data_IF_130600323492
#
_entry.id   IF_130600323492
#
_cell.length_a   1.000
_cell.length_b   1.000
_cell.length_c   1.000
_cell.angle_alpha   90.00
_cell.angle_beta   90.00
_cell.angle_gamma   90.00
#
_symmetry.space_group_name_H-M   'P 1'
#
loop_
_entity.id
_entity.type
_entity.pdbx_description
1 polymer ?
#
# COMPACT_ATOMS: atom_id res chain seq x y z
N UNK A 1 18.88 -33.24 39.40
CA UNK A 1 17.56 -33.25 39.05
C UNK A 1 17.49 -31.98 38.09
N UNK A 2 17.19 -32.53 36.79
CA UNK A 2 17.44 -30.90 35.85
C UNK A 2 16.14 -30.87 35.84
N UNK A 3 16.06 -29.67 35.95
CA UNK A 3 14.70 -28.68 35.21
C UNK A 3 14.65 -28.56 34.10
N UNK A 4 14.36 -29.22 32.89
CA UNK A 4 14.03 -29.18 31.53
C UNK A 4 12.79 -27.65 31.78
N UNK A 5 13.33 -26.82 31.03
CA UNK A 5 12.02 -25.71 31.12
C UNK A 5 11.87 -26.41 29.21
N UNK A 6 10.28 -26.69 30.02
CA UNK A 6 9.59 -26.98 28.44
C UNK A 6 9.15 -26.07 27.52
N UNK A 7 9.33 -26.69 26.48
CA UNK A 7 8.98 -25.79 25.26
C UNK A 7 8.62 -24.27 25.21
N UNK A 8 9.17 -23.88 24.08
CA UNK A 8 9.12 -22.67 23.19
C UNK A 8 7.13 -22.64 22.44
N UNK A 9 7.18 -21.63 23.72
CA UNK A 9 5.62 -21.55 23.01
C UNK A 9 5.74 -20.69 21.48
N UNK A 10 4.88 -21.47 20.68
CA UNK A 10 4.68 -21.48 19.42
C UNK A 10 4.31 -19.49 19.13
N UNK A 11 5.65 -18.73 18.76
CA UNK A 11 5.00 -17.25 18.31
C UNK A 11 4.02 -16.88 17.77
N UNK A 12 2.65 -15.88 18.69
CA UNK A 12 1.25 -16.63 17.62
C UNK A 12 0.93 -15.59 16.36
N UNK A 13 0.37 -16.43 15.77
CA UNK A 13 0.40 -15.96 14.23
C UNK A 13 -0.70 -14.62 14.35
N UNK A 14 0.97 -13.44 13.99
CA UNK A 14 0.15 -12.46 14.66
C UNK A 14 -0.33 -11.37 15.48
N UNK A 15 0.24 -10.19 15.61
CA UNK A 15 -0.05 -9.52 16.91
C UNK A 15 -0.74 -8.05 16.49
N UNK A 16 -1.34 -7.99 17.18
CA UNK A 16 -2.13 -6.16 16.93
C UNK A 16 -1.87 -5.54 18.56
N UNK A 17 -1.33 -4.58 17.90
CA UNK A 17 -0.62 -3.26 18.80
C UNK A 17 -1.28 -2.15 18.61
N UNK A 18 -2.12 -1.52 19.79
CA UNK A 18 -3.03 -0.15 20.12
C UNK A 18 -1.94 0.79 20.73
N UNK A 19 -1.73 1.58 19.90
CA UNK A 19 -1.00 2.88 20.64
C UNK A 19 -2.23 3.85 20.86
N UNK A 20 -2.50 4.08 22.34
CA UNK A 20 -3.31 5.06 22.55
C UNK A 20 -2.07 6.87 22.63
N UNK A 21 -2.65 7.58 21.07
CA UNK A 21 -1.35 9.05 20.93
C UNK A 21 -2.17 9.78 21.04
N UNK A 22 -1.89 10.70 21.72
CA UNK A 22 -2.48 11.93 22.93
C UNK A 22 -2.12 13.43 22.48
N UNK A 23 -0.93 13.06 21.85
CA UNK A 23 -0.11 14.37 21.62
C UNK A 23 -0.95 15.34 20.54
N UNK A 24 -1.80 14.93 19.83
CA UNK A 24 -2.44 15.39 18.29
C UNK A 24 -3.64 16.29 18.92
N UNK A 25 -4.23 15.70 20.02
CA UNK A 25 -5.25 16.15 21.35
C UNK A 25 -4.50 17.41 21.91
N UNK A 26 -3.81 17.42 22.54
CA UNK A 26 -2.40 18.20 23.28
C UNK A 26 -2.45 18.99 22.47
N UNK A 27 -1.94 19.35 21.59
CA UNK A 27 -1.32 20.19 20.29
C UNK A 27 -2.54 20.59 20.07
N UNK A 28 -3.61 20.60 19.70
CA UNK A 28 -4.71 21.07 19.44
C UNK A 28 -5.43 22.38 20.38
N UNK A 29 -5.25 21.57 21.77
CA UNK A 29 -5.63 22.67 23.18
C UNK A 29 -4.69 23.58 23.10
N UNK A 30 -3.90 23.46 22.70
CA UNK A 30 -2.26 24.62 22.89
C UNK A 30 -2.42 25.64 22.12
N UNK A 31 -1.68 26.80 22.67
CA UNK A 31 -1.49 28.21 21.78
C UNK A 31 -0.29 28.50 21.28
N UNK A 32 -0.68 27.38 20.18
CA UNK A 32 0.58 27.64 18.80
C UNK A 32 0.54 28.49 18.68
N UNK A 33 -0.27 29.71 18.23
CA UNK A 33 0.11 31.16 17.59
C UNK A 33 1.36 31.38 18.68
N UNK A 34 1.17 31.75 20.35
CA UNK A 34 2.00 32.24 20.77
C UNK A 34 3.50 31.87 20.39
N UNK A 35 3.79 30.77 19.95
CA UNK A 35 4.72 30.08 19.48
C UNK A 35 5.30 30.68 18.27
N UNK A 36 4.81 31.55 17.18
CA UNK A 36 4.81 31.57 15.81
C UNK A 36 4.71 30.95 14.76
N UNK A 37 3.83 29.85 15.16
CA UNK A 37 3.76 28.75 14.18
C UNK A 37 2.22 28.95 14.35
N UNK A 38 1.71 27.28 13.05
CA UNK A 38 0.55 26.86 12.49
C UNK A 38 0.13 25.29 13.33
N UNK A 39 -0.99 25.30 13.19
CA UNK A 39 -1.67 24.12 13.80
C UNK A 39 -1.05 23.31 12.84
N UNK A 40 -1.24 23.28 11.81
CA UNK A 40 -0.84 22.74 10.36
C UNK A 40 0.52 22.26 10.34
N UNK A 41 1.48 23.13 10.47
CA UNK A 41 2.56 22.87 10.49
C UNK A 41 3.41 22.13 11.84
N UNK A 42 2.47 22.18 12.87
CA UNK A 42 2.84 21.47 14.48
C UNK A 42 2.14 19.98 13.99
N UNK A 43 1.12 20.00 13.59
CA UNK A 43 0.74 18.38 13.21
C UNK A 43 1.34 17.91 11.66
N UNK A 44 1.86 18.97 11.00
CA UNK A 44 2.33 17.92 10.20
C UNK A 44 3.74 17.55 10.43
N UNK A 45 4.63 18.08 11.34
CA UNK A 45 5.91 17.84 12.04
C UNK A 45 5.49 16.52 13.19
N UNK A 46 4.40 16.76 13.54
CA UNK A 46 4.10 15.20 14.49
C UNK A 46 3.66 14.08 13.83
N UNK A 47 3.03 14.27 12.88
CA UNK A 47 2.06 13.00 12.18
C UNK A 47 3.16 12.69 10.64
N UNK A 48 4.34 13.19 10.44
CA UNK A 48 5.78 13.53 9.51
C UNK A 48 6.63 12.13 10.36
N UNK A 49 6.80 12.40 11.64
CA UNK A 49 7.59 11.74 12.84
C UNK A 49 7.03 10.16 12.99
N UNK A 50 5.29 9.88 12.73
CA UNK A 50 5.07 8.86 12.84
C UNK A 50 5.50 8.05 11.70
N UNK A 51 4.72 8.91 10.57
CA UNK A 51 5.31 7.86 9.12
C UNK A 51 6.28 7.70 8.77
N UNK A 52 7.96 8.37 9.25
CA UNK A 52 8.79 8.02 9.11
C UNK A 52 8.73 6.91 10.32
N UNK A 53 8.61 6.56 11.46
CA UNK A 53 8.56 5.46 12.29
C UNK A 53 7.91 4.18 11.86
N UNK A 54 6.79 4.44 10.84
CA UNK A 54 6.45 3.15 10.38
C UNK A 54 7.18 2.97 9.29
N UNK A 55 7.26 4.05 8.22
CA UNK A 55 8.46 3.39 7.12
C UNK A 55 9.65 2.82 7.41
N UNK A 56 10.52 3.38 8.25
CA UNK A 56 11.41 2.34 9.29
C UNK A 56 10.85 1.09 9.42
N UNK A 57 9.71 1.30 10.54
CA UNK A 57 9.22 -0.20 10.84
C UNK A 57 8.91 -1.26 9.79
N UNK A 58 8.67 -0.85 8.81
CA UNK A 58 8.29 -1.34 7.31
C UNK A 58 9.57 -2.15 6.86
N UNK A 59 10.84 -1.20 7.12
CA UNK A 59 12.01 -1.65 5.99
C UNK A 59 12.66 -2.76 6.84
N UNK A 60 12.76 -2.49 8.68
CA UNK A 60 13.01 -3.54 9.56
C UNK A 60 12.33 -5.06 9.94
N UNK A 61 10.97 -5.01 9.07
CA UNK A 61 10.05 -6.11 9.15
C UNK A 61 10.72 -6.98 8.77
N UNK A 62 11.00 -8.19 9.70
CA UNK A 62 11.29 -9.77 9.08
C UNK A 62 10.42 -10.63 8.30
N UNK A 63 9.03 -10.08 8.52
CA UNK A 63 7.75 -10.87 7.68
C UNK A 63 7.83 -10.44 6.54
N UNK A 64 6.72 -11.05 5.76
CA UNK A 64 5.83 -10.49 4.36
C UNK A 64 5.38 -9.06 4.66
N UNK A 65 6.14 -8.38 3.99
CA UNK A 65 6.08 -6.77 4.10
C UNK A 65 4.18 -6.34 4.59
N UNK A 66 3.71 -7.09 2.80
CA UNK A 66 2.30 -7.42 3.51
C UNK A 66 1.27 -7.63 4.03
N UNK A 67 2.09 -8.11 5.18
CA UNK A 67 1.31 -8.59 6.29
C UNK A 67 1.49 -7.22 7.27
N UNK A 68 2.32 -5.99 7.02
CA UNK A 68 2.53 -4.81 7.87
C UNK A 68 1.06 -4.29 7.86
N UNK A 69 0.35 -3.69 8.68
CA UNK A 69 -1.02 -2.37 8.06
C UNK A 69 -0.78 -1.83 9.39
N UNK A 70 -0.94 -0.74 9.20
CA UNK A 70 -1.32 0.54 10.31
C UNK A 70 -2.66 1.33 10.33
N UNK A 71 -3.41 1.16 10.96
CA UNK A 71 -4.58 1.74 10.80
C UNK A 71 -4.40 3.26 11.85
N UNK A 72 -4.87 3.76 11.18
CA UNK A 72 -5.14 5.73 12.09
C UNK A 72 -6.80 5.78 12.41
N UNK A 73 -7.12 5.77 13.45
CA UNK A 73 -8.36 6.29 14.07
C UNK A 73 -8.35 6.99 15.28
N UNK A 74 -9.35 8.19 15.06
CA UNK A 74 -9.39 9.30 16.02
C UNK A 74 -10.70 8.81 16.84
N UNK A 75 -11.06 8.90 18.14
CA UNK A 75 -13.17 9.16 18.49
C UNK A 75 -13.29 10.36 18.72
N UNK A 76 -12.70 11.24 18.20
CA UNK A 76 -13.09 12.72 17.73
C UNK A 76 -12.43 13.44 16.95
N UNK A 77 -12.79 14.87 16.26
CA UNK A 77 -12.12 15.86 15.87
C UNK A 77 -11.73 16.68 16.51
N UNK A 78 -11.82 17.77 16.13
CA UNK A 78 -11.80 19.24 16.74
C UNK A 78 -12.17 20.64 16.22
N UNK A 79 -12.68 21.28 17.08
CA UNK A 79 -12.96 22.49 16.07
C UNK A 79 -12.85 23.94 16.64
N UNK A 80 -12.30 24.82 16.04
CA UNK A 80 -11.95 26.25 16.56
C UNK A 80 -13.27 26.83 16.31
N UNK A 81 -13.02 27.60 17.20
CA UNK A 81 -14.67 28.34 17.63
C UNK A 81 -14.02 29.86 17.73
N UNK A 82 -14.14 30.75 16.28
CA UNK A 82 -14.34 31.76 16.03
C UNK A 82 -14.72 32.78 16.56
N UNK A 83 -14.22 33.81 17.08
CA UNK A 83 -14.75 34.97 17.97
C UNK A 83 -16.26 35.63 17.43
N UNK A 84 -16.02 35.81 16.20
CA UNK A 84 -17.54 36.12 15.59
C UNK A 84 -18.59 35.02 15.52
N UNK A 85 -18.37 33.68 16.34
CA UNK A 85 -19.17 32.56 15.84
C UNK A 85 -19.65 32.01 17.24
N UNK A 86 -18.87 32.66 18.67
CA UNK A 86 -18.53 33.01 19.83
C UNK A 86 -20.32 33.51 19.82
N UNK A 87 -21.31 32.82 20.27
CA UNK A 87 -22.93 33.05 20.37
C UNK A 87 -22.35 32.66 22.11
N UNK A 88 -22.18 33.68 23.25
CA UNK A 88 -22.28 33.22 24.11
C UNK A 88 -23.79 33.56 24.88
N UNK A 89 -24.30 32.61 25.28
CA UNK A 89 -25.46 32.42 26.09
C UNK A 89 -25.54 32.96 27.31
N UNK A 90 -26.30 33.82 27.71
CA UNK A 90 -26.50 34.18 29.13
C UNK A 90 -26.18 34.18 30.30
N UNK A 91 -24.82 34.08 30.83
CA UNK A 91 -24.50 33.53 31.86
C UNK A 91 -24.93 32.95 33.35
N UNK A 92 -26.27 33.78 33.03
CA UNK A 92 -27.16 33.59 34.42
C UNK A 92 -28.06 32.12 34.24
N UNK A 93 -28.02 31.54 32.87
CA UNK A 93 -28.58 30.48 32.70
C UNK A 93 -28.23 29.53 32.12
N UNK A 94 -27.00 29.28 31.49
CA UNK A 94 -25.69 28.79 31.38
C UNK A 94 -25.55 27.50 32.59
N UNK A 95 -25.07 28.09 33.62
CA UNK A 95 -24.66 27.87 34.76
C UNK A 95 -25.57 26.94 35.25
N UNK A 96 -27.28 26.79 34.95
CA UNK A 96 -27.85 25.56 35.27
C UNK A 96 -28.35 25.05 34.33
N UNK A 97 -27.44 24.65 33.75
CA UNK A 97 -27.53 23.66 32.41
C UNK A 97 -26.22 22.76 32.56
N UNK A 98 -25.17 23.67 32.93
CA UNK A 98 -23.68 23.31 32.69
C UNK A 98 -23.41 23.06 34.27
N UNK A 99 -22.85 21.60 34.51
CA UNK A 99 -22.30 21.55 35.93
C UNK A 99 -20.52 21.70 35.53
N UNK A 100 -19.94 21.36 34.42
CA UNK A 100 -19.29 21.28 33.91
C UNK A 100 -18.57 22.36 32.50
N UNK A 101 -18.63 23.65 32.53
CA UNK A 101 -18.22 24.47 31.65
C UNK A 101 -17.21 24.01 30.18
N UNK A 102 -16.33 23.28 30.87
CA UNK A 102 -15.83 22.45 29.59
C UNK A 102 -16.06 21.69 29.00
N UNK A 103 -17.10 21.24 29.29
CA UNK A 103 -17.75 20.14 28.50
C UNK A 103 -19.12 21.00 27.45
N UNK A 104 -19.09 20.77 26.25
CA UNK A 104 -19.53 21.11 25.41
C UNK A 104 -21.56 19.84 25.21
N UNK A 105 -21.47 19.35 26.55
CA UNK A 105 -23.09 18.66 26.47
C UNK A 105 -23.22 19.12 27.90
N UNK A 106 -24.67 18.94 28.73
CA UNK A 106 -25.09 18.66 29.52
C UNK A 106 -25.71 17.46 29.73
N UNK A 107 -25.97 17.01 31.21
CA UNK A 107 -26.61 15.91 31.46
C UNK A 107 -27.40 15.81 32.73
N UNK A 108 -28.93 16.28 32.53
CA UNK A 108 -30.01 16.58 33.17
C UNK A 108 -30.93 15.37 33.73
N UNK A 109 -30.74 15.98 34.93
CA UNK A 109 -31.58 14.36 35.99
C UNK A 109 -33.08 14.64 35.53
N UNK A 110 -34.23 13.75 35.18
CA UNK A 110 -35.50 14.03 35.28
C UNK A 110 -36.13 14.80 36.07
N UNK A 111 -35.66 14.95 37.47
CA UNK A 111 -36.34 15.92 38.02
C UNK A 111 -36.33 17.40 37.56
N UNK A 112 -35.23 17.58 37.10
CA UNK A 112 -34.83 18.75 37.36
C UNK A 112 -34.87 19.78 35.65
N UNK A 113 -35.83 18.91 35.24
CA UNK A 113 -35.84 19.34 33.42
C UNK A 113 -37.26 20.34 33.36
N UNK A 114 -38.20 20.50 34.89
CA UNK A 114 -38.88 21.74 34.81
C UNK A 114 -38.19 22.65 35.19
N UNK A 115 -36.98 22.93 35.58
CA UNK A 115 -36.39 23.97 36.34
C UNK A 115 -35.40 24.91 35.00
N UNK A 116 -35.72 23.94 33.88
CA UNK A 116 -34.77 24.80 32.44
C UNK A 116 -35.78 24.99 31.64
N UNK A 117 -35.90 26.41 31.67
CA UNK A 117 -36.53 27.20 30.66
C UNK A 117 -36.92 26.73 28.91
N UNK A 118 -37.89 26.86 28.52
CA UNK A 118 -37.78 26.07 27.29
C UNK A 118 -37.09 26.35 26.48
N UNK A 119 -37.58 28.06 26.23
CA UNK A 119 -36.12 28.66 24.58
C UNK A 119 -34.66 28.19 24.77
N UNK A 120 -34.78 27.55 26.32
CA UNK A 120 -32.99 26.81 26.00
C UNK A 120 -33.09 25.61 25.46
N UNK A 121 -34.43 24.57 25.49
CA UNK A 121 -34.00 23.49 24.50
C UNK A 121 -34.12 24.03 23.70
N UNK A 122 -34.73 24.56 22.80
CA UNK A 122 -34.31 25.31 21.52
C UNK A 122 -33.20 25.07 20.93
N UNK A 123 -32.28 26.10 21.62
CA UNK A 123 -30.85 25.98 21.49
C UNK A 123 -30.11 24.67 20.97
N UNK A 124 -30.40 23.11 21.19
CA UNK A 124 -29.23 22.46 21.36
C UNK A 124 -30.58 21.05 20.89
N UNK A 125 -30.02 20.08 20.71
CA UNK A 125 -30.36 18.56 20.62
C UNK A 125 -30.75 17.77 22.01
N UNK A 126 -31.96 17.50 22.26
CA UNK A 126 -32.26 16.67 23.54
C UNK A 126 -32.06 15.10 23.38
N UNK A 127 -31.80 14.16 23.99
CA UNK A 127 -31.68 13.21 24.03
C UNK A 127 -31.12 12.22 24.89
N UNK A 128 -31.86 10.93 24.99
CA UNK A 128 -31.96 9.71 25.89
C UNK A 128 -30.65 8.73 25.27
N UNK A 129 -29.68 8.31 26.55
CA UNK A 129 -28.82 7.48 25.16
C UNK A 129 -29.51 6.11 24.80
N UNK A 130 -29.57 5.25 23.71
CA UNK A 130 -29.99 4.20 22.92
C UNK A 130 -29.71 3.55 23.77
N UNK A 131 -30.43 2.33 24.44
CA UNK A 131 -30.08 1.41 24.92
C UNK A 131 -30.13 1.37 26.14
N UNK A 132 -30.12 2.33 26.63
CA UNK A 132 -29.65 2.16 28.75
C UNK A 132 -31.27 2.89 29.10
N UNK A 133 -31.28 2.20 30.13
CA UNK A 133 -32.44 2.74 30.81
C UNK A 133 -32.44 3.54 31.88
N UNK A 134 -32.16 5.50 32.29
CA UNK A 134 -31.71 5.89 32.74
C UNK A 134 -32.72 7.26 33.00
N UNK A 135 -32.58 8.03 33.90
CA UNK A 135 -33.04 9.26 34.11
C UNK A 135 -32.68 10.47 33.90
N UNK A 136 -32.24 10.17 33.23
CA UNK A 136 -31.25 11.19 32.69
C UNK A 136 -31.20 11.68 31.04
N UNK A 137 -31.39 13.24 30.74
CA UNK A 137 -31.81 13.51 29.45
C UNK A 137 -30.43 14.68 28.87
N UNK A 138 -29.76 14.00 28.47
CA UNK A 138 -28.65 14.97 27.44
C UNK A 138 -28.51 16.14 26.82
N UNK A 139 -28.50 17.58 26.58
CA UNK A 139 -28.66 18.31 25.99
C UNK A 139 -27.02 18.53 25.27
N UNK A 140 -26.93 18.59 24.04
CA UNK A 140 -26.07 19.56 22.89
C UNK A 140 -26.25 20.42 22.17
N UNK A 141 -25.77 21.44 22.63
CA UNK A 141 -26.17 22.77 21.66
C UNK A 141 -25.10 22.55 20.28
N UNK A 142 -26.43 23.39 19.37
CA UNK A 142 -26.53 22.88 18.44
C UNK A 142 -25.27 24.32 17.64
N UNK A 143 -24.47 23.81 16.21
CA UNK A 143 -23.09 24.69 16.32
C UNK A 143 -22.25 24.89 16.72
N UNK A 144 -21.99 26.41 16.76
CA UNK A 144 -20.36 26.68 17.80
C UNK A 144 -20.14 27.09 18.46
N UNK A 145 -21.88 27.07 19.45
CA UNK A 145 -22.12 27.27 20.45
C UNK A 145 -21.29 27.47 22.06
N UNK A 146 -21.06 27.96 22.28
CA UNK A 146 -20.01 27.52 23.95
C UNK A 146 -20.86 28.07 24.94
N UNK A 147 -20.76 27.44 26.18
CA UNK A 147 -20.83 27.51 27.20
C UNK A 147 -20.17 28.14 28.57
N UNK A 148 -19.13 28.57 27.49
CA UNK A 148 -17.64 28.78 28.43
C UNK A 148 -17.76 30.72 28.39
N UNK A 149 -17.50 30.97 29.73
CA UNK A 149 -17.22 31.96 30.44
C UNK A 149 -16.45 32.74 29.43
N UNK A 150 -16.44 34.68 28.84
CA UNK A 150 -15.54 35.05 28.78
C UNK A 150 -13.98 35.00 29.42
N UNK A 151 -13.11 34.51 27.93
CA UNK A 151 -11.94 34.09 28.35
C UNK A 151 -11.20 33.77 26.58
N UNK A 152 -9.85 34.40 26.81
CA UNK A 152 -9.18 33.98 26.03
C UNK A 152 -8.95 32.25 25.47
N UNK A 153 -9.48 31.49 25.25
CA UNK A 153 -8.96 30.01 24.97
C UNK A 153 -8.76 30.37 23.86
N UNK A 154 -7.37 29.87 23.20
CA UNK A 154 -6.80 29.50 21.94
C UNK A 154 -6.45 28.35 21.82
N UNK A 155 -6.72 27.89 20.84
CA UNK A 155 -7.03 26.81 20.68
C UNK A 155 -8.34 25.75 20.11
N UNK A 156 -8.45 24.71 19.16
CA UNK A 156 -9.69 23.88 19.15
C UNK A 156 -9.85 23.36 19.93
N UNK A 157 -11.33 23.16 20.53
CA UNK A 157 -12.35 22.24 21.30
C UNK A 157 -12.87 21.34 21.00
N UNK A 158 -13.38 20.23 21.72
CA UNK A 158 -14.12 19.02 21.24
C UNK A 158 -15.08 19.09 22.11
N UNK A 159 -15.94 17.82 21.80
CA UNK A 159 -17.45 17.60 22.58
C UNK A 159 -18.73 18.13 22.38
N UNK A 160 -18.46 19.07 21.41
CA UNK A 160 -19.98 19.51 20.41
C UNK A 160 -20.41 18.25 19.67
N UNK A 161 -21.28 18.84 18.47
CA UNK A 161 -22.02 18.07 17.54
C UNK A 161 -21.36 18.44 15.89
N UNK A 162 -20.75 19.53 16.01
CA UNK A 162 -19.98 20.19 14.73
C UNK A 162 -19.30 19.32 13.92
N UNK A 163 -19.71 19.04 12.77
CA UNK A 163 -19.23 18.10 11.80
C UNK A 163 -17.67 17.84 11.50
N UNK A 164 -16.52 18.70 12.03
CA UNK A 164 -15.57 18.80 12.45
C UNK A 164 -14.79 18.29 13.88
N UNK A 165 -16.00 18.09 14.78
CA UNK A 165 -15.72 17.40 16.04
C UNK A 165 -15.94 16.03 15.69
N UNK A 166 -17.69 15.60 15.02
CA UNK A 166 -18.13 14.07 14.79
C UNK A 166 -18.37 13.18 13.67
N UNK A 167 -17.47 14.19 12.46
CA UNK A 167 -17.17 13.81 11.41
C UNK A 167 -15.15 12.90 11.20
N UNK A 168 -14.83 11.75 11.82
CA UNK A 168 -13.83 11.74 12.15
C UNK A 168 -13.28 10.71 10.95
N UNK A 169 -11.96 11.58 11.01
CA UNK A 169 -11.08 10.58 9.63
C UNK A 169 -10.65 9.04 10.52
N UNK A 170 -10.30 7.99 9.43
CA UNK A 170 -10.11 6.61 9.41
C UNK A 170 -9.07 6.50 8.40
N UNK A 171 -7.73 6.29 8.39
CA UNK A 171 -6.81 5.82 7.59
C UNK A 171 -5.98 4.72 7.75
N UNK A 172 -5.78 3.89 6.33
CA UNK A 172 -5.34 2.32 6.46
C UNK A 172 -4.21 2.90 5.86
N UNK A 173 -2.80 2.62 6.33
CA UNK A 173 -1.54 2.42 5.50
C UNK A 173 -1.24 0.66 5.73
N UNK A 174 -1.14 -0.06 4.45
CA UNK A 174 -0.62 -0.94 4.33
C UNK A 174 0.41 -1.42 2.75
N UNK A 175 1.16 -2.09 3.01
CA UNK A 175 2.36 -2.92 2.10
C UNK A 175 1.42 -3.80 1.14
N UNK A 176 1.06 -3.58 -0.23
CA UNK A 176 0.97 -4.55 -1.06
C UNK A 176 1.99 -5.02 -1.93
N UNK A 177 2.03 -6.48 -2.56
CA UNK A 177 2.33 -6.67 -3.05
C UNK A 177 2.66 -6.32 -4.80
N UNK A 178 3.64 -5.18 -5.39
CA UNK A 178 3.28 -5.46 -6.56
C UNK A 178 2.72 -6.57 -7.95
N UNK A 179 1.58 -5.75 -8.45
CA UNK A 179 1.24 -6.67 -9.80
C UNK A 179 2.53 -6.45 -10.71
N UNK A 180 3.43 -7.03 -10.78
CA UNK A 180 4.20 -7.11 -11.85
C UNK A 180 4.11 -7.63 -13.44
N UNK A 181 4.03 -6.39 -14.35
CA UNK A 181 3.49 -7.09 -15.66
C UNK A 181 4.32 -7.86 -16.18
N UNK A 182 4.05 -9.22 -16.74
CA UNK A 182 4.80 -9.93 -17.86
C UNK A 182 5.97 -9.22 -18.60
N UNK A 183 7.13 -9.23 -19.09
CA UNK A 183 8.20 -8.97 -19.81
C UNK A 183 7.44 -9.34 -20.96
N UNK A 184 7.73 -8.68 -22.07
CA UNK A 184 7.23 -9.16 -23.72
C UNK A 184 8.69 -9.66 -24.17
N UNK A 185 8.80 -10.57 -25.19
CA UNK A 185 10.13 -10.78 -25.67
C UNK A 185 9.66 -11.06 -27.07
N UNK A 186 10.89 -10.60 -27.88
CA UNK A 186 10.34 -11.09 -29.13
C UNK A 186 12.36 -12.00 -29.42
N UNK A 187 12.09 -12.44 -30.90
CA UNK A 187 13.77 -12.92 -31.31
C UNK A 187 13.99 -12.22 -32.26
N UNK A 188 15.39 -11.75 -32.11
CA UNK A 188 16.05 -11.02 -33.49
C UNK A 188 16.90 -11.58 -34.63
N UNK A 189 17.27 -11.07 -35.44
CA UNK A 189 18.10 -11.64 -36.43
C UNK A 189 18.08 -12.68 -36.81
N UNK A 190 16.46 -13.39 -37.28
CA UNK A 190 15.83 -14.71 -37.83
C UNK A 190 16.35 -14.79 -39.25
N UNK A 191 16.82 -15.56 -39.22
CA UNK A 191 16.79 -16.62 -41.13
C UNK A 191 15.64 -16.91 -41.34
N UNK A 192 14.66 -16.72 -41.98
CA UNK A 192 13.45 -17.17 -42.19
C UNK A 192 13.32 -18.02 -43.33
N UNK A 193 12.72 -19.22 -43.81
CA UNK A 193 12.53 -19.65 -44.44
C UNK A 193 11.25 -19.03 -45.44
N UNK A 194 11.49 -18.87 -47.35
CA UNK A 194 10.41 -17.86 -47.82
C UNK A 194 9.65 -18.78 -48.26
N UNK A 195 9.55 -20.22 -48.00
CA UNK A 195 7.99 -20.52 -48.52
C UNK A 195 7.17 -21.04 -46.94
N UNK A 196 7.85 -21.07 -45.80
CA UNK A 196 7.03 -21.18 -44.54
C UNK A 196 7.26 -20.19 -43.60
N UNK A 197 8.22 -19.10 -43.96
CA UNK A 197 7.65 -18.33 -42.68
C UNK A 197 8.62 -18.40 -41.98
N UNK A 198 9.08 -19.53 -41.51
CA UNK A 198 9.81 -20.30 -40.30
C UNK A 198 11.11 -20.05 -39.66
N UNK A 199 11.89 -19.52 -38.70
CA UNK A 199 13.30 -19.86 -38.88
C UNK A 199 13.90 -20.69 -39.06
N UNK A 200 14.76 -20.81 -39.85
CA UNK A 200 15.93 -21.71 -40.08
C UNK A 200 17.11 -22.14 -39.47
N UNK A 201 17.17 -23.00 -38.46
CA UNK A 201 18.32 -23.49 -37.71
C UNK A 201 18.88 -24.53 -38.38
N UNK A 202 20.45 -24.40 -38.27
CA UNK A 202 21.10 -25.79 -38.57
C UNK A 202 20.98 -26.94 -37.34
N UNK A 203 21.39 -28.04 -37.49
CA UNK A 203 21.40 -29.14 -36.67
C UNK A 203 23.07 -29.49 -36.36
N UNK A 204 23.36 -29.52 -35.52
CA UNK A 204 25.01 -30.36 -35.23
C UNK A 204 25.89 -28.94 -35.29
N UNK A 205 25.35 -27.66 -35.04
CA UNK A 205 26.40 -26.62 -35.14
C UNK A 205 25.82 -25.52 -33.80
N UNK A 206 26.91 -24.61 -33.04
CA UNK A 206 26.67 -23.65 -32.82
C UNK A 206 25.71 -22.56 -33.19
N UNK A 207 25.06 -22.00 -32.74
CA UNK A 207 23.78 -21.13 -33.18
C UNK A 207 23.53 -19.99 -32.46
N UNK A 208 23.96 -18.63 -32.50
CA UNK A 208 23.57 -17.70 -31.11
C UNK A 208 22.48 -17.22 -31.53
N UNK A 209 21.17 -16.92 -30.64
CA UNK A 209 20.18 -17.14 -30.62
C UNK A 209 19.76 -15.55 -29.83
N UNK A 210 19.44 -14.68 -30.09
CA UNK A 210 19.00 -13.45 -29.80
C UNK A 210 17.88 -12.97 -29.23
N UNK A 211 17.19 -13.00 -28.06
CA UNK A 211 15.95 -12.49 -27.47
C UNK A 211 16.24 -10.80 -26.88
N UNK A 212 15.36 -10.13 -27.98
CA UNK A 212 14.83 -8.92 -27.40
C UNK A 212 14.12 -9.13 -25.67
N UNK A 213 14.66 -8.47 -24.55
CA UNK A 213 12.77 -8.55 -23.83
C UNK A 213 12.78 -7.31 -23.27
N UNK A 214 11.69 -6.16 -23.06
CA UNK A 214 10.85 -5.56 -22.55
C UNK A 214 10.39 -5.48 -21.31
N UNK A 215 11.08 -4.67 -20.39
CA UNK A 215 10.47 -4.73 -18.84
C UNK A 215 9.48 -3.59 -19.03
N UNK A 216 7.89 -3.92 -19.01
CA UNK A 216 7.07 -3.03 -18.16
C UNK A 216 7.10 -2.29 -17.34
N UNK A 217 8.37 -2.88 -16.12
CA UNK A 217 7.94 -2.41 -14.66
C UNK A 217 8.59 -1.18 -14.34
N UNK A 218 8.21 -0.51 -13.53
CA UNK A 218 9.12 -0.09 -12.76
C UNK A 218 10.46 -0.11 -11.86
N UNK A 219 10.68 -2.33 -11.80
CA UNK A 219 12.00 -2.49 -11.27
C UNK A 219 12.92 -2.73 -12.16
N UNK A 220 14.18 -2.81 -12.40
CA UNK A 220 14.84 -3.73 -12.97
C UNK A 220 14.16 -5.46 -12.94
N UNK A 221 14.94 -5.84 -14.14
CA UNK A 221 14.63 -7.55 -14.21
C UNK A 221 15.79 -8.18 -14.10
N UNK A 222 16.62 -9.04 -13.27
CA UNK A 222 17.68 -9.89 -13.56
C UNK A 222 17.09 -11.39 -14.33
N UNK A 223 17.58 -11.20 -15.55
CA UNK A 223 17.77 -13.06 -16.24
C UNK A 223 18.45 -13.68 -14.98
N UNK A 224 17.95 -14.30 -14.79
CA UNK A 224 18.30 -15.82 -13.69
C UNK A 224 19.18 -16.79 -14.54
N UNK A 225 18.41 -17.49 -15.48
CA UNK A 225 18.77 -18.74 -16.52
C UNK A 225 17.51 -18.65 -17.84
N UNK A 226 18.37 -19.07 -18.66
CA UNK A 226 17.17 -19.68 -19.80
C UNK A 226 17.39 -21.05 -19.77
N UNK A 227 16.55 -21.77 -20.62
CA UNK A 227 16.33 -23.21 -20.81
C UNK A 227 15.72 -23.52 -22.50
N UNK A 228 16.24 -24.45 -22.86
CA UNK A 228 15.67 -24.64 -24.21
C UNK A 228 14.82 -26.27 -23.83
N UNK A 229 13.63 -25.99 -23.39
CA UNK A 229 12.81 -27.22 -23.38
C UNK A 229 12.15 -28.18 -24.58
N UNK A 230 12.51 -27.54 -25.88
CA UNK A 230 12.24 -27.71 -27.09
C UNK A 230 12.79 -27.45 -28.17
N UNK A 231 13.44 -27.96 -29.31
CA UNK A 231 13.91 -29.14 -29.20
C UNK A 231 15.18 -29.65 -28.25
N UNK A 232 15.82 -30.88 -28.11
CA UNK A 232 17.31 -31.48 -27.87
C UNK A 232 18.16 -30.75 -27.92
N UNK A 233 18.51 -29.74 -27.17
CA UNK A 233 19.54 -28.78 -27.55
C UNK A 233 20.79 -28.64 -26.16
N UNK A 234 22.02 -28.54 -26.92
CA UNK A 234 23.18 -28.38 -25.68
C UNK A 234 23.04 -26.36 -25.49
N UNK A 235 23.13 -26.17 -24.59
CA UNK A 235 22.98 -24.82 -23.83
C UNK A 235 24.75 -24.60 -23.89
N UNK A 236 25.06 -23.84 -24.87
CA UNK A 236 26.80 -23.87 -24.59
C UNK A 236 27.27 -22.34 -23.93
N UNK A 237 26.60 -21.62 -24.22
CA UNK A 237 26.41 -20.22 -23.21
C UNK A 237 24.67 -19.72 -22.92
N UNK A 238 24.71 -19.20 -21.83
CA UNK A 238 23.84 -17.72 -21.64
C UNK A 238 23.90 -16.26 -21.16
N UNK A 239 23.97 -15.29 -21.27
CA UNK A 239 23.96 -14.50 -21.29
C UNK A 239 23.24 -14.19 -19.50
N UNK A 240 23.76 -13.69 -18.56
CA UNK A 240 22.97 -12.75 -17.22
C UNK A 240 23.37 -11.58 -18.14
N UNK A 241 22.20 -10.84 -17.88
CA UNK A 241 21.67 -9.58 -18.31
C UNK A 241 20.28 -8.98 -17.44
N UNK A 242 20.53 -7.67 -16.91
CA UNK A 242 19.64 -6.88 -16.26
C UNK A 242 18.79 -5.99 -17.28
N UNK A 243 17.76 -6.10 -17.38
CA UNK A 243 16.71 -5.46 -18.45
C UNK A 243 16.19 -4.35 -17.31
N UNK A 244 16.44 -3.00 -17.38
CA UNK A 244 16.12 -2.18 -17.00
C UNK A 244 15.18 -1.82 -16.77
N UNK A 245 14.60 -0.80 -15.64
CA UNK A 245 13.19 -0.83 -15.53
C UNK A 245 12.28 0.65 -16.77
N UNK A 246 11.48 -0.04 -17.36
CA UNK A 246 10.87 0.39 -18.67
C UNK A 246 11.37 0.58 -19.99
N UNK A 247 12.68 -0.50 -20.03
CA UNK A 247 13.95 -0.45 -20.95
C UNK A 247 13.39 -1.76 -21.53
N UNK A 248 14.38 -1.64 -22.89
CA UNK A 248 14.79 -3.04 -23.12
C UNK A 248 16.30 -3.76 -23.03
N UNK A 249 16.48 -4.52 -23.54
CA UNK A 249 17.75 -5.05 -23.63
C UNK A 249 17.73 -6.41 -24.15
N UNK A 250 18.86 -7.08 -24.84
CA UNK A 250 18.84 -8.59 -25.37
C UNK A 250 19.19 -9.49 -24.72
N UNK A 251 18.90 -10.72 -24.71
CA UNK A 251 19.30 -12.13 -23.83
C UNK A 251 20.07 -12.89 -25.14
N UNK A 252 21.52 -13.16 -25.30
CA UNK A 252 22.08 -13.86 -26.37
C UNK A 252 22.41 -15.28 -25.68
N UNK A 253 21.92 -16.56 -26.16
CA UNK A 253 22.07 -17.79 -25.94
C UNK A 253 23.00 -18.38 -27.46
N UNK A 254 23.85 -19.16 -26.42
CA UNK A 254 24.78 -20.17 -27.78
C UNK A 254 24.11 -21.52 -27.74
N UNK A 255 23.61 -21.75 -28.81
CA UNK A 255 22.71 -23.21 -28.88
C UNK A 255 23.49 -24.47 -29.90
N UNK A 256 23.53 -25.84 -29.37
CA UNK A 256 24.12 -26.67 -30.16
C UNK A 256 23.16 -27.54 -30.18
N UNK A 257 21.83 -27.69 -31.27
CA UNK A 257 20.54 -28.20 -31.55
C UNK A 257 21.05 -30.02 -31.88
N UNK A 258 20.82 -31.11 -31.38
CA UNK A 258 21.20 -32.20 -31.68
C UNK A 258 20.43 -33.14 -32.94
N UNK A 259 20.97 -34.24 -33.54
CA UNK A 259 20.28 -34.23 -34.35
C UNK A 259 18.92 -34.86 -34.03
N UNK A 260 18.78 -35.21 -33.21
CA UNK A 260 17.29 -35.33 -32.74
C UNK A 260 15.95 -34.48 -33.05
N UNK A 261 16.41 -32.81 -32.74
CA UNK A 261 16.15 -31.83 -33.63
C UNK A 261 15.50 -31.33 -35.01
N UNK A 262 15.96 -32.26 -35.92
CA UNK A 262 15.75 -33.25 -37.15
C UNK A 262 14.13 -33.09 -37.30
N UNK A 263 13.48 -32.25 -38.05
CA UNK A 263 12.58 -32.44 -38.31
C UNK A 263 10.82 -31.58 -37.53
N UNK A 264 11.75 -31.26 -36.38
CA UNK A 264 11.08 -30.58 -35.02
C UNK A 264 10.84 -29.15 -35.58
N UNK A 265 9.48 -28.26 -35.29
CA UNK A 265 8.76 -27.33 -35.88
C UNK A 265 8.52 -26.28 -34.82
N UNK A 266 8.97 -26.51 -33.54
CA UNK A 266 9.06 -25.17 -32.74
C UNK A 266 10.22 -25.50 -31.99
N UNK A 267 10.49 -24.18 -31.52
CA UNK A 267 11.94 -23.70 -30.21
C UNK A 267 10.96 -23.28 -28.80
N UNK A 268 11.26 -23.87 -28.18
CA UNK A 268 10.59 -23.75 -26.75
C UNK A 268 11.81 -23.02 -25.90
N UNK A 269 11.56 -22.09 -25.44
CA UNK A 269 12.72 -21.76 -24.32
C UNK A 269 11.79 -20.99 -22.72
N UNK A 270 12.18 -21.35 -22.13
CA UNK A 270 11.78 -21.20 -20.48
C UNK A 270 13.09 -20.10 -20.22
N UNK A 271 12.79 -19.03 -19.64
CA UNK A 271 13.02 -18.13 -19.33
C UNK A 271 13.16 -17.40 -17.36
N UNK A 272 13.87 -17.86 -17.01
CA UNK A 272 13.67 -17.51 -15.12
C UNK A 272 14.35 -16.17 -15.20
N UNK A 273 13.77 -15.51 -14.37
CA UNK A 273 13.77 -14.15 -14.16
C UNK A 273 13.67 -13.98 -12.65
N UNK A 274 14.28 -12.47 -12.24
CA UNK A 274 13.92 -12.25 -10.49
C UNK A 274 13.72 -10.59 -10.61
N UNK A 275 12.32 -10.35 -10.05
CA UNK A 275 11.95 -8.79 -10.12
C UNK A 275 11.72 -8.37 -8.54
N UNK A 276 12.28 -7.82 -8.03
CA UNK A 276 11.96 -6.92 -6.86
C UNK A 276 11.97 -8.45 -5.56
N UNK A 277 13.47 -9.31 -6.14
CA UNK A 277 13.48 -10.52 -4.90
C UNK A 277 12.34 -11.70 -5.39
N UNK A 278 11.04 -11.66 -6.25
CA UNK A 278 10.54 -12.35 -6.95
C UNK A 278 10.80 -13.00 -8.08
N UNK A 279 10.79 -14.36 -7.72
CA UNK A 279 11.29 -15.41 -9.08
C UNK A 279 10.09 -15.56 -9.60
N UNK A 280 10.60 -15.48 -11.16
CA UNK A 280 9.15 -15.52 -11.80
C UNK A 280 9.74 -16.72 -13.68
N UNK A 281 9.06 -16.82 -14.47
CA UNK A 281 9.11 -17.59 -15.63
C UNK A 281 8.65 -17.09 -16.73
N UNK A 282 9.13 -16.96 -18.27
CA UNK A 282 8.24 -16.58 -19.18
C UNK A 282 8.88 -17.44 -20.22
N UNK A 283 8.17 -18.24 -20.40
CA UNK A 283 7.80 -19.04 -21.79
C UNK A 283 7.97 -18.27 -23.16
N UNK A 284 8.80 -18.78 -23.90
CA UNK A 284 8.78 -18.20 -25.44
C UNK A 284 8.76 -19.16 -26.26
N UNK A 285 8.18 -19.39 -27.50
CA UNK A 285 7.99 -20.06 -28.39
C UNK A 285 8.22 -19.31 -29.76
N UNK A 286 9.09 -20.26 -30.94
CA UNK A 286 8.96 -19.65 -32.31
C UNK A 286 9.40 -20.97 -33.13
N UNK A 287 8.03 -21.15 -33.91
CA UNK A 287 7.79 -21.58 -35.36
C UNK A 287 9.37 -21.53 -35.82
N UNK A 288 9.96 -23.16 -36.03
CA UNK A 288 10.97 -23.09 -36.40
C UNK A 288 11.10 -24.28 -37.23
N UNK A 289 12.22 -24.10 -38.14
CA UNK A 289 12.50 -25.12 -39.12
C UNK A 289 14.44 -25.96 -38.56
N UNK A 290 14.44 -27.02 -38.43
CA UNK A 290 15.91 -27.53 -38.10
C UNK A 290 16.16 -28.75 -39.21
N UNK A 291 17.34 -27.99 -40.01
CA UNK A 291 17.74 -28.29 -41.06
C UNK A 291 19.27 -29.08 -40.72
N UNK A 292 19.65 -30.35 -41.67
CA UNK A 292 20.83 -30.61 -41.90
C UNK A 292 22.07 -30.08 -42.85
N UNK A 293 23.23 -29.57 -42.53
CA UNK A 293 23.76 -28.84 -43.63
C UNK A 293 24.14 -30.03 -44.53
N UNK A 294 24.02 -30.65 -44.57
CA UNK A 294 25.15 -31.71 -45.41
C UNK A 294 24.14 -32.29 -47.10
N UNK A 295 22.81 -31.86 -46.96
CA UNK A 295 21.63 -31.98 -48.23
C UNK A 295 22.52 -31.38 -49.56
N UNK A 296 23.68 -30.49 -49.47
CA UNK A 296 23.15 -30.56 -51.42
C UNK A 296 24.91 -31.28 -51.31
N UNK A 297 25.23 -32.46 -51.54
CA UNK A 297 26.10 -33.23 -52.66
C UNK A 297 26.44 -32.61 -54.11
N UNK A 298 27.48 -32.17 -54.38
CA UNK A 298 27.19 -31.69 -55.70
C UNK A 298 27.66 -33.36 -56.47
N UNK A 299 26.82 -34.14 -57.27
CA UNK A 299 26.55 -34.91 -57.75
C UNK A 299 27.59 -34.84 -59.36
N UNK A 300 28.83 -34.69 -59.49
CA UNK A 300 29.21 -35.25 -60.64
C UNK A 300 28.44 -36.13 -61.85
N UNK A 301 27.43 -36.68 -61.78
CA UNK A 301 26.32 -36.77 -62.85
C UNK A 301 25.28 -35.63 -63.54
N UNK A 302 25.91 -34.91 -63.25
CA UNK A 302 25.02 -33.64 -63.66
C UNK A 302 26.09 -32.59 -65.13
N UNK A 303 27.22 -33.01 -64.95
CA UNK A 303 27.74 -32.67 -66.05
C UNK A 303 27.92 -33.54 -67.55
#
# INVERSE_FOLDING_TARGET
MNYEIKERASKPSGAVYLLNFVDGDELLHSDVESKNTTYEDELHRLFARIAESVSRLSQEWAGPREQLSVYVVTDHGACRILEKEKRSFDSTVVNKLFANEKHRFSAVAEDQIDEIPENLWVLGHRFKRPFVSENTTYFLPKGHNTVRQAGRVKGYMHGGVTPEEVIVPAAQYKLVKAAWKTPAARFLNLDLIRETGRAKFYIQRVVTLEVEIQNPNPSDIRILRASIMSPETDLKSCETVVIPAGSVNTLRMNCYFKKAALGERSLEIEIAYEIAGDQHTLPITLESEFRSAMASGFSLRDL
#
